data_IF_466726042749
#
_entry.id   IF_466726042749
#
_cell.length_a   1.000
_cell.length_b   1.000
_cell.length_c   1.000
_cell.angle_alpha   90.00
_cell.angle_beta   90.00
_cell.angle_gamma   90.00
#
_symmetry.space_group_name_H-M   'P 1'
#
loop_
_entity.id
_entity.type
_entity.pdbx_description
1 polymer ?
#
# COMPACT_ATOMS: atom_id res chain seq x y z
N UNK A 1 7.94 11.54 -23.61
CA UNK A 1 8.33 10.14 -22.93
C UNK A 1 7.52 10.69 -21.61
N UNK A 2 6.26 9.71 -21.79
CA UNK A 2 5.30 9.66 -20.30
C UNK A 2 5.81 9.25 -19.71
N UNK A 3 6.30 9.66 -18.64
CA UNK A 3 7.32 9.28 -16.80
C UNK A 3 5.71 9.36 -16.35
N UNK A 4 5.66 7.67 -16.25
CA UNK A 4 4.29 7.31 -15.71
C UNK A 4 5.19 7.60 -13.84
N UNK A 5 4.09 8.33 -13.33
CA UNK A 5 4.58 8.82 -12.51
C UNK A 5 4.04 7.57 -11.66
N UNK A 6 4.36 6.93 -11.22
CA UNK A 6 4.61 5.58 -10.10
C UNK A 6 4.24 6.67 -8.75
N UNK A 7 3.49 7.46 -8.06
CA UNK A 7 3.51 7.74 -6.62
C UNK A 7 3.06 6.75 -5.64
N UNK A 8 4.55 6.46 -5.45
CA UNK A 8 4.21 5.43 -4.12
C UNK A 8 3.94 5.78 -3.30
N UNK A 9 3.24 5.93 -2.26
CA UNK A 9 2.62 6.37 -1.12
C UNK A 9 4.06 6.08 -0.06
N UNK A 10 4.79 6.95 0.47
CA UNK A 10 5.19 6.93 1.71
C UNK A 10 5.41 6.95 3.17
N UNK A 11 5.26 6.05 3.57
CA UNK A 11 4.62 5.77 5.65
C UNK A 11 3.60 5.82 5.61
N UNK A 12 3.65 4.81 6.94
CA UNK A 12 2.38 3.98 7.33
C UNK A 12 0.79 4.93 7.25
N UNK A 13 1.23 6.14 8.12
CA UNK A 13 0.11 7.22 8.18
C UNK A 13 -0.47 7.84 6.78
N UNK A 14 -0.34 7.79 5.60
CA UNK A 14 0.01 8.01 4.23
C UNK A 14 -0.87 6.78 3.71
N UNK A 15 -0.26 6.01 4.11
CA UNK A 15 -1.08 4.01 3.49
C UNK A 15 -2.14 4.23 3.96
N UNK A 16 -2.04 4.22 5.64
CA UNK A 16 -3.48 4.34 6.50
C UNK A 16 -4.92 5.15 5.85
N UNK A 17 -4.37 6.24 5.31
CA UNK A 17 -5.24 7.35 4.87
C UNK A 17 -5.83 7.05 3.79
N UNK A 18 -5.11 6.09 2.80
CA UNK A 18 -5.32 5.20 1.23
C UNK A 18 -6.47 4.06 1.52
N UNK A 19 -5.92 3.63 2.58
CA UNK A 19 -6.83 2.05 2.88
C UNK A 19 -7.99 2.66 4.08
N UNK A 20 -8.07 3.70 4.38
CA UNK A 20 -9.37 4.32 5.05
C UNK A 20 -9.10 3.66 6.42
N UNK A 21 -7.91 3.29 7.23
CA UNK A 21 -8.03 2.29 8.26
C UNK A 21 -7.20 2.89 9.67
N UNK A 22 -7.30 2.95 11.23
CA UNK A 22 -6.02 3.58 12.14
C UNK A 22 -4.64 2.75 11.86
N UNK A 23 -4.02 4.23 11.89
CA UNK A 23 -2.82 3.79 11.77
C UNK A 23 -1.79 2.33 12.25
N UNK A 24 -2.25 2.79 13.26
CA UNK A 24 -2.03 1.32 14.24
C UNK A 24 -2.46 -0.06 13.94
N UNK A 25 -3.52 0.17 12.93
CA UNK A 25 -3.83 -1.16 12.34
C UNK A 25 -3.52 -1.61 11.24
N UNK A 26 -3.15 -0.42 10.56
CA UNK A 26 -1.81 -0.47 9.18
C UNK A 26 -1.03 -0.75 9.15
N UNK A 27 -0.12 -0.25 10.49
CA UNK A 27 1.14 -0.90 10.33
C UNK A 27 1.35 -2.17 11.27
N UNK A 28 0.15 -2.50 11.91
CA UNK A 28 0.89 -4.33 11.93
C UNK A 28 -0.13 -4.94 10.81
N UNK A 29 -1.07 -4.56 10.10
CA UNK A 29 -1.63 -5.28 8.60
C UNK A 29 -0.21 -5.03 7.61
N UNK A 30 1.02 -3.93 7.81
CA UNK A 30 1.60 -3.84 7.19
C UNK A 30 3.18 -5.12 7.57
N UNK A 31 3.30 -4.88 8.82
CA UNK A 31 4.22 -6.13 9.51
C UNK A 31 3.79 -7.25 9.43
N UNK A 32 2.84 -7.45 9.57
CA UNK A 32 1.47 -9.30 9.07
C UNK A 32 1.87 -9.81 7.42
N UNK A 33 2.34 -8.64 6.90
CA UNK A 33 2.39 -8.52 5.64
C UNK A 33 1.38 -8.90 4.41
N UNK A 34 -0.15 -8.42 5.02
CA UNK A 34 -1.38 -8.35 4.50
C UNK A 34 -1.70 -7.15 3.78
N UNK A 35 -1.10 -6.39 3.68
CA UNK A 35 -1.19 -5.27 2.56
C UNK A 35 -0.53 -5.76 1.33
N UNK A 36 -1.04 -5.70 -0.15
CA UNK A 36 -0.54 -5.96 -1.35
C UNK A 36 -0.05 -4.69 -1.67
N UNK A 37 1.29 -5.33 -2.32
CA UNK A 37 2.18 -3.73 -2.59
C UNK A 37 2.88 -2.59 -1.58
N UNK A 38 2.77 -3.29 -0.53
CA UNK A 38 2.81 -2.44 0.47
C UNK A 38 4.22 -3.14 0.45
N UNK A 39 5.95 -2.88 0.80
CA UNK A 39 6.95 -3.07 1.13
C UNK A 39 8.12 -2.26 2.51
N UNK A 40 8.76 -2.43 2.93
CA UNK A 40 9.55 -2.15 3.94
C UNK A 40 10.82 -1.69 3.11
N UNK A 41 11.68 -0.94 2.69
CA UNK A 41 12.69 0.26 1.90
C UNK A 41 13.01 0.89 3.03
N UNK A 42 14.50 0.52 3.12
CA UNK A 42 15.36 1.11 4.01
C UNK A 42 14.85 1.59 5.22
N UNK A 43 14.14 0.44 6.22
CA UNK A 43 13.28 1.59 7.27
C UNK A 43 11.63 2.12 6.78
N UNK A 44 11.40 2.74 6.00
CA UNK A 44 10.15 3.30 5.98
C UNK A 44 9.38 2.06 4.88
N UNK A 45 8.00 2.33 4.76
CA UNK A 45 7.10 1.58 4.34
C UNK A 45 6.34 2.77 3.17
N UNK A 46 6.61 1.76 2.20
CA UNK A 46 6.12 2.31 0.40
C UNK A 46 4.89 1.44 -0.23
N UNK A 47 3.95 1.51 -0.24
CA UNK A 47 2.78 1.21 -0.85
C UNK A 47 2.78 1.68 -1.93
N UNK A 48 2.95 1.27 -3.28
CA UNK A 48 2.55 0.63 -4.64
C UNK A 48 0.48 0.74 -5.03
N UNK A 49 0.10 2.09 -4.89
CA UNK A 49 -1.59 1.79 -5.27
C UNK A 49 -1.80 1.02 -5.64
N UNK A 50 -1.39 0.71 -7.31
CA UNK A 50 -1.45 0.25 -8.17
C UNK A 50 -2.08 -1.29 -8.15
N UNK A 51 -0.82 -1.32 -7.41
CA UNK A 51 -0.34 -3.28 -6.90
C UNK A 51 -1.69 -3.48 -6.13
N UNK A 52 -1.46 -2.65 -4.82
CA UNK A 52 -2.83 -2.44 -4.22
C UNK A 52 -4.36 -2.78 -4.98
N UNK A 53 -4.57 -1.68 -5.39
CA UNK A 53 -6.19 -1.96 -5.98
C UNK A 53 -5.94 -2.61 -6.81
N UNK A 54 -4.79 -3.44 -7.47
CA UNK A 54 -5.09 -4.52 -8.41
C UNK A 54 -5.76 -5.54 -8.02
N UNK A 55 -4.58 -6.07 -6.93
CA UNK A 55 -4.77 -7.23 -5.90
C UNK A 55 -6.74 -7.55 -5.47
N UNK A 56 -7.19 -5.96 -5.12
CA UNK A 56 -8.39 -6.43 -5.12
C UNK A 56 -9.55 -6.17 -5.76
N UNK A 57 -9.12 -5.58 -7.12
CA UNK A 57 -10.14 -5.78 -8.32
C UNK A 57 -9.60 -7.48 -8.83
N UNK A 58 -9.12 -7.70 -8.49
CA UNK A 58 -8.75 -9.41 -9.01
C UNK A 58 -9.35 -10.71 -8.15
N UNK A 59 -9.17 -9.79 -6.55
CA UNK A 59 -9.89 -10.79 -5.51
C UNK A 59 -11.91 -10.10 -5.39
N UNK A 60 -12.42 -9.27 -5.87
CA UNK A 60 -13.75 -9.30 -6.48
C UNK A 60 -14.08 -9.44 -7.72
N UNK A 61 -13.47 -10.19 -8.49
CA UNK A 61 -13.85 -11.05 -9.85
C UNK A 61 -14.22 -12.56 -9.48
N UNK A 62 -13.52 -12.87 -8.24
CA UNK A 62 -13.46 -14.55 -7.93
C UNK A 62 -14.78 -14.88 -7.30
#
# INVERSE_FOLDING_TARGET
MSTDQRKIVWGAKAIAEVIDRPVKATFAALEAGKIPGAKKVAGRWGLDPRVFFAAFENAAAA
#
